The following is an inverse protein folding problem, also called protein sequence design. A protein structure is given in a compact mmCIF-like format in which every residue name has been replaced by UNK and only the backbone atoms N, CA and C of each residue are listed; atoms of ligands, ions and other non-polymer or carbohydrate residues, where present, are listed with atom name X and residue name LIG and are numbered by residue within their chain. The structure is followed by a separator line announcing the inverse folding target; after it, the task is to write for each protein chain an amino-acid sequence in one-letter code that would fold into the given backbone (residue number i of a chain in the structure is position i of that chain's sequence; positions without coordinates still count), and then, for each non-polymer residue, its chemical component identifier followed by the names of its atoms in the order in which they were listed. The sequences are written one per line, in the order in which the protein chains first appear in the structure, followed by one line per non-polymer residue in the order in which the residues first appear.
data_IF_765746362095
#
_entry.id   IF_765746362095
#
_cell.length_a   1.000
_cell.length_b   1.000
_cell.length_c   1.000
_cell.angle_alpha   90.00
_cell.angle_beta   90.00
_cell.angle_gamma   90.00
#
_symmetry.space_group_name_H-M   'P 1'
#
loop_
_entity.id
_entity.type
_entity.pdbx_description
1 polymer ?
#
# COMPACT_ATOMS: atom_id res chain seq x y z
N UNK A 1 -12.39 2.40 67.26
CA UNK A 1 -12.33 3.23 65.65
C UNK A 1 -11.47 2.17 64.95
N UNK A 2 -12.12 1.53 64.10
CA UNK A 2 -11.65 1.12 62.88
C UNK A 2 -11.60 1.69 61.94
N UNK A 3 -11.23 2.55 60.78
CA UNK A 3 -11.09 3.37 59.94
C UNK A 3 -10.82 2.70 59.08
N UNK A 4 -11.99 2.11 57.86
CA UNK A 4 -12.16 1.40 56.45
C UNK A 4 -11.61 2.36 55.70
N UNK A 5 -9.70 2.33 55.45
CA UNK A 5 -9.81 3.12 54.00
C UNK A 5 -10.18 2.16 52.91
N UNK A 6 -11.23 2.89 52.21
CA UNK A 6 -12.01 2.71 50.81
C UNK A 6 -11.13 3.27 49.57
N UNK A 7 -10.05 2.68 49.56
CA UNK A 7 -8.92 3.04 47.91
C UNK A 7 -10.08 3.12 47.11
N UNK A 8 -10.95 3.78 46.23
CA UNK A 8 -11.29 4.30 44.93
C UNK A 8 -9.89 3.83 44.18
N UNK A 9 -10.13 2.52 43.36
CA UNK A 9 -9.63 2.81 42.35
C UNK A 9 -10.11 3.17 41.03
N UNK A 10 -9.73 4.42 41.12
CA UNK A 10 -9.99 5.19 39.44
C UNK A 10 -9.36 4.48 38.71
N UNK A 11 -10.14 3.97 37.62
CA UNK A 11 -9.92 3.35 36.47
C UNK A 11 -9.58 4.17 35.69
N UNK A 12 -8.87 4.55 35.72
CA UNK A 12 -7.57 5.32 34.35
C UNK A 12 -7.70 4.78 33.56
N UNK A 13 -8.75 4.64 32.17
CA UNK A 13 -8.77 4.46 31.01
C UNK A 13 -8.45 5.85 30.78
N UNK A 14 -7.05 5.38 30.16
CA UNK A 14 -5.81 6.09 29.05
C UNK A 14 -6.25 6.30 27.89
N UNK A 15 -7.59 7.13 27.33
CA UNK A 15 -7.59 6.74 26.08
C UNK A 15 -6.77 6.09 25.05
N UNK A 16 -6.39 5.12 24.97
CA UNK A 16 -5.46 4.61 23.63
C UNK A 16 -5.67 6.10 22.49
N UNK A 17 -4.40 6.27 22.60
CA UNK A 17 -4.04 7.23 21.20
C UNK A 17 -3.66 6.09 20.51
N UNK A 18 -4.97 5.94 19.37
CA UNK A 18 -4.52 4.75 18.36
C UNK A 18 -3.37 5.60 17.19
N UNK A 19 -2.21 6.06 17.22
CA UNK A 19 -1.49 6.39 16.33
C UNK A 19 -1.97 6.33 15.10
N UNK A 20 -2.58 7.32 14.27
CA UNK A 20 -2.89 7.24 13.22
C UNK A 20 -1.45 6.99 12.11
N UNK A 21 -1.37 5.28 12.35
CA UNK A 21 -0.21 5.04 11.14
C UNK A 21 0.16 6.10 9.78
N UNK A 22 1.05 6.61 9.66
CA UNK A 22 1.15 7.33 8.55
C UNK A 22 0.98 7.00 7.19
N UNK A 23 0.36 7.24 6.43
CA UNK A 23 0.09 5.89 4.90
C UNK A 23 1.17 6.70 4.10
N UNK A 24 1.88 6.08 3.58
CA UNK A 24 3.46 5.84 2.86
C UNK A 24 2.88 4.49 1.52
N UNK A 25 3.71 5.44 0.86
CA UNK A 25 3.72 4.27 -0.50
C UNK A 25 5.02 3.76 -1.40
N UNK A 26 5.38 3.30 -2.22
CA UNK A 26 6.25 3.18 -2.82
C UNK A 26 6.46 3.97 -4.34
N UNK A 27 5.15 4.32 -4.47
CA UNK A 27 4.83 4.89 -5.89
C UNK A 27 4.32 6.56 -5.68
N UNK A 28 5.13 6.65 -6.92
CA UNK A 28 4.12 8.29 -7.16
C UNK A 28 2.75 8.20 -7.73
N UNK A 29 2.81 7.21 -8.63
CA UNK A 29 1.51 7.16 -9.58
C UNK A 29 0.96 5.32 -9.41
N UNK A 30 -0.44 5.09 -9.37
CA UNK A 30 -1.04 3.79 -9.76
C UNK A 30 -1.77 3.57 -10.40
N UNK A 31 -2.16 3.20 -11.54
CA UNK A 31 -2.92 3.30 -12.65
C UNK A 31 -3.64 1.26 -12.49
N UNK A 32 -4.82 0.58 -12.39
CA UNK A 32 -5.31 -0.43 -12.37
C UNK A 32 -5.89 -0.67 -13.94
N UNK A 33 -5.80 -1.45 -14.59
CA UNK A 33 -6.39 -2.75 -15.26
C UNK A 33 -6.58 -3.56 -15.97
N UNK A 34 -6.89 -3.54 -17.35
CA UNK A 34 -7.29 -5.25 -17.47
C UNK A 34 -6.74 -5.34 -18.88
N UNK A 35 -5.99 -6.90 -19.38
CA UNK A 35 -5.57 -7.03 -20.36
C UNK A 35 -6.16 -8.39 -20.64
N UNK A 36 -6.51 -8.48 -22.07
CA UNK A 36 -6.65 -9.65 -22.40
C UNK A 36 -5.49 -10.97 -22.68
N UNK A 37 -6.41 -12.26 -22.06
CA UNK A 37 -4.76 -13.07 -21.73
C UNK A 37 -4.06 -13.16 -20.06
N UNK A 38 -3.59 -11.72 -19.62
CA UNK A 38 -3.21 -11.37 -18.58
C UNK A 38 -4.04 -11.38 -17.54
N UNK A 39 -5.29 -10.70 -17.56
CA UNK A 39 -6.25 -10.61 -16.66
C UNK A 39 -6.06 -9.01 -16.11
N UNK A 40 -6.21 -9.07 -14.83
CA UNK A 40 -5.81 -7.64 -14.28
C UNK A 40 -4.31 -7.50 -14.54
N UNK A 41 -3.77 -5.75 -14.17
CA UNK A 41 -2.76 -5.39 -13.94
C UNK A 41 -2.15 -4.29 -12.85
N UNK A 42 -1.39 -3.77 -12.23
CA UNK A 42 -1.72 -2.99 -11.49
C UNK A 42 -0.18 -2.14 -12.06
N UNK A 43 -0.42 -0.61 -13.07
CA UNK A 43 0.79 0.09 -13.45
C UNK A 43 1.56 1.02 -12.61
N UNK A 44 2.48 1.13 -12.25
CA UNK A 44 3.06 2.07 -11.09
C UNK A 44 4.19 2.46 -11.74
N UNK A 45 4.46 3.91 -11.06
CA UNK A 45 5.28 4.60 -11.50
C UNK A 45 6.34 5.40 -10.11
N UNK A 46 7.59 5.56 -10.20
CA UNK A 46 8.56 6.45 -9.15
C UNK A 46 9.64 6.70 -9.89
N UNK A 47 10.14 7.72 -10.90
CA UNK A 47 11.03 8.19 -11.45
C UNK A 47 12.19 8.25 -10.34
N UNK A 48 12.46 8.39 -9.32
CA UNK A 48 13.20 8.24 -8.87
C UNK A 48 14.33 7.22 -8.94
N UNK A 49 13.49 5.63 -8.89
CA UNK A 49 13.97 4.32 -8.61
C UNK A 49 13.48 3.39 -10.18
N UNK A 50 12.39 3.87 -11.22
CA UNK A 50 12.21 3.25 -12.55
C UNK A 50 12.45 4.23 -13.25
N UNK A 51 13.03 3.62 -14.58
CA UNK A 51 13.01 4.13 -15.40
C UNK A 51 12.03 4.89 -16.20
N UNK A 52 11.97 6.72 -16.64
CA UNK A 52 10.96 7.05 -16.29
C UNK A 52 9.99 6.90 -17.77
N UNK A 53 10.85 6.26 -18.70
CA UNK A 53 10.91 6.39 -19.94
C UNK A 53 10.11 5.18 -20.23
N UNK A 54 9.74 4.26 -19.67
CA UNK A 54 9.53 2.99 -19.63
C UNK A 54 7.57 2.71 -19.01
N UNK A 55 7.00 1.84 -19.67
CA UNK A 55 6.01 0.89 -18.83
C UNK A 55 6.37 -0.12 -17.26
N UNK A 56 5.87 0.66 -16.26
CA UNK A 56 6.07 -0.37 -15.38
C UNK A 56 5.24 -1.27 -14.70
N UNK A 57 4.87 -2.67 -15.10
CA UNK A 57 3.53 -3.40 -13.55
C UNK A 57 4.53 -4.00 -12.63
N UNK A 58 3.50 -3.44 -11.75
CA UNK A 58 4.07 -4.42 -10.14
C UNK A 58 3.57 -6.12 -10.54
N UNK A 59 4.96 -6.48 -10.02
CA UNK A 59 4.41 -8.50 -10.28
C UNK A 59 4.26 -9.13 -8.59
N UNK A 60 5.16 -8.23 -7.59
CA UNK A 60 5.21 -8.26 -6.18
C UNK A 60 5.74 -7.27 -5.71
N UNK A 61 4.58 -7.36 -4.31
CA UNK A 61 5.09 -6.40 -3.09
C UNK A 61 5.75 -7.62 -1.66
N UNK A 62 6.84 -7.44 -1.46
CA UNK A 62 7.69 -8.11 0.02
C UNK A 62 7.51 -9.94 -0.30
N UNK A 63 7.75 -10.28 -2.06
CA UNK A 63 7.20 -11.77 -2.14
C UNK A 63 5.84 -11.95 -2.32
N UNK A 64 4.80 -11.09 -2.19
CA UNK A 64 3.47 -11.19 -2.49
C UNK A 64 3.01 -10.96 -3.50
N UNK A 65 2.87 -11.50 -4.63
CA UNK A 65 1.76 -11.49 -6.31
C UNK A 65 0.77 -10.42 -6.28
N UNK A 66 1.18 -9.75 -6.94
CA UNK A 66 0.01 -8.59 -7.63
C UNK A 66 -1.22 -9.39 -7.28
N UNK A 67 -1.34 -10.19 -7.87
CA UNK A 67 -3.38 -10.79 -8.14
C UNK A 67 -3.57 -11.29 -6.41
N UNK A 68 -2.60 -11.61 -5.79
CA UNK A 68 -3.00 -11.88 -4.25
C UNK A 68 -3.61 -11.50 -4.05
N UNK A 69 -2.75 -9.76 -4.07
CA UNK A 69 -3.17 -8.44 -3.34
C UNK A 69 -4.45 -8.06 -3.74
N UNK A 70 -4.98 -7.84 -5.09
CA UNK A 70 -5.94 -7.38 -5.41
C UNK A 70 -6.89 -8.25 -5.04
N UNK A 71 -6.84 -9.67 -4.80
CA UNK A 71 -7.74 -10.63 -4.79
C UNK A 71 -8.24 -10.91 -3.10
N UNK A 72 -7.41 -10.25 -2.05
CA UNK A 72 -7.15 -10.23 -0.94
C UNK A 72 -8.06 -8.86 -0.52
N UNK A 73 -7.30 -7.44 -1.15
CA UNK A 73 -8.08 -6.27 -0.74
C UNK A 73 -9.68 -6.32 -1.67
N UNK A 74 -9.71 -6.92 -2.61
CA UNK A 74 -11.35 -6.78 -3.02
C UNK A 74 -11.99 -7.90 -2.09
N UNK A 75 -11.63 -8.87 -1.45
CA UNK A 75 -12.13 -9.39 -0.33
C UNK A 75 -12.70 -8.74 0.91
N UNK A 76 -11.58 -7.97 1.09
CA UNK A 76 -12.06 -6.60 2.45
C UNK A 76 -12.75 -5.81 2.04
N UNK A 77 -12.45 -5.21 1.20
CA UNK A 77 -12.85 -3.78 0.33
C UNK A 77 -13.86 -3.81 -0.47
N UNK A 78 -13.98 -4.84 -1.12
CA UNK A 78 -15.66 -4.92 -1.97
C UNK A 78 -14.86 -4.28 -3.57
N UNK A 79 -16.14 -2.94 -3.88
CA UNK A 79 -15.62 -2.02 -4.83
C UNK A 79 -14.25 -0.91 -4.71
N UNK A 80 -14.19 -1.09 -3.01
CA UNK A 80 -13.44 -0.19 -3.21
C UNK A 80 -11.84 -0.37 -3.17
N UNK A 81 -11.78 -1.38 -3.17
CA UNK A 81 -9.97 -2.04 -3.42
C UNK A 81 -8.64 -0.85 -4.47
N UNK A 82 -9.49 -0.66 -4.90
CA UNK A 82 -8.27 0.56 -5.78
C UNK A 82 -7.87 1.16 -5.45
N UNK A 83 -8.92 1.94 -4.78
CA UNK A 83 -8.64 3.23 -3.67
C UNK A 83 -7.72 2.94 -2.31
N UNK A 84 -8.45 1.65 -1.92
CA UNK A 84 -7.61 0.99 -1.07
C UNK A 84 -6.07 1.08 -0.58
N UNK A 85 -5.61 0.14 -2.33
CA UNK A 85 -4.81 -0.54 -2.51
C UNK A 85 -3.62 1.27 -2.94
N UNK A 86 -4.60 2.35 -4.05
CA UNK A 86 -3.69 3.23 -4.34
C UNK A 86 -3.36 4.71 -3.35
N UNK A 87 -4.47 5.04 -2.74
CA UNK A 87 -4.32 5.93 -1.43
C UNK A 87 -4.18 5.60 0.06
N UNK A 88 -4.85 3.72 0.05
CA UNK A 88 -4.00 3.59 1.60
C UNK A 88 -3.14 2.38 1.50
N UNK A 89 -2.21 2.36 0.83
CA UNK A 89 -1.06 1.65 0.71
C UNK A 89 -0.61 0.54 1.75
N UNK A 90 -1.00 1.27 2.85
CA UNK A 90 0.45 0.65 3.69
C UNK A 90 -0.95 -0.20 4.64
N UNK A 91 -2.12 1.09 5.09
CA UNK A 91 -3.11 0.39 5.60
C UNK A 91 -3.74 -1.23 4.76
N UNK A 92 -3.97 -1.20 3.69
CA UNK A 92 -4.09 -2.34 3.30
C UNK A 92 -3.12 -3.30 3.13
N UNK A 93 -1.88 -3.40 2.46
CA UNK A 93 -1.06 -4.14 2.45
C UNK A 93 -0.66 -5.02 3.88
N UNK A 94 -0.85 -3.93 5.29
CA UNK A 94 -0.66 -4.41 6.36
C UNK A 94 -1.71 -5.54 6.38
N UNK A 95 -3.26 -4.93 6.31
CA UNK A 95 -4.86 -5.46 6.69
C UNK A 95 -4.78 -7.13 5.95
N UNK A 96 -4.19 -7.48 4.89
CA UNK A 96 -3.87 -8.52 4.18
C UNK A 96 -2.69 -9.53 4.34
N UNK A 97 -2.04 -9.35 5.75
CA UNK A 97 -1.31 -9.64 6.20
C UNK A 97 0.18 -9.23 5.32
N UNK A 98 0.77 -8.66 4.67
CA UNK A 98 2.18 -7.82 4.44
C UNK A 98 2.63 -7.02 5.13
N UNK A 99 3.93 -7.55 5.51
CA UNK A 99 4.65 -6.41 6.48
C UNK A 99 5.14 -5.53 5.53
N UNK A 100 4.83 -4.35 5.04
CA UNK A 100 5.52 -2.94 4.64
C UNK A 100 5.79 -2.33 5.49
N UNK A 101 6.98 -1.68 5.58
CA UNK A 101 7.63 -1.25 6.32
C UNK A 101 8.19 0.28 5.60
N UNK A 102 9.08 1.69 6.45
CA UNK A 102 9.61 2.46 5.70
C UNK A 102 9.96 2.13 4.23
N UNK A 103 10.60 0.80 3.81
CA UNK A 103 11.12 0.68 2.59
C UNK A 103 10.55 -0.64 2.37
N UNK A 104 10.20 -1.03 1.19
CA UNK A 104 9.29 -2.11 0.08
C UNK A 104 10.50 -2.78 -0.60
N UNK A 105 10.40 -4.10 -1.18
CA UNK A 105 10.72 -4.63 -1.52
C UNK A 105 9.79 -5.11 -2.93
N UNK A 106 10.02 -4.91 -3.82
CA UNK A 106 9.07 -4.69 -5.06
C UNK A 106 10.04 -5.67 -6.27
N UNK A 107 9.05 -6.44 -7.07
CA UNK A 107 9.20 -7.20 -8.22
C UNK A 107 8.37 -6.58 -9.41
N UNK A 108 9.72 -5.85 -10.53
CA UNK A 108 8.34 -5.28 -11.58
C UNK A 108 8.64 -5.99 -12.58
N UNK A 109 7.78 -5.70 -13.76
CA UNK A 109 7.63 -5.93 -15.00
C UNK A 109 7.81 -4.88 -16.28
N UNK A 110 8.81 -4.70 -17.16
CA UNK A 110 9.25 -3.81 -17.53
C UNK A 110 8.21 -4.20 -19.12
N UNK A 111 7.78 -3.19 -19.73
CA UNK A 111 7.40 -3.27 -21.21
C UNK A 111 7.91 -2.37 -22.27
N UNK A 112 8.96 -2.35 -22.37
CA UNK A 112 9.35 -1.59 -23.82
C UNK A 112 10.63 -2.37 -24.73
N UNK A 113 9.58 -2.53 -25.86
CA UNK A 113 9.74 -3.56 -26.80
C UNK A 113 10.24 -4.81 -26.72
N UNK A 114 10.12 -4.96 -25.83
CA UNK A 114 11.50 -6.50 -25.37
C UNK A 114 10.48 -6.81 -23.67
N UNK A 115 10.93 -7.92 -23.23
CA UNK A 115 10.16 -8.23 -22.03
C UNK A 115 11.20 -8.68 -20.49
N UNK A 116 11.12 -7.38 -19.47
CA UNK A 116 12.15 -7.79 -18.42
C UNK A 116 11.45 -7.89 -16.85
N UNK A 117 11.59 -8.67 -16.29
CA UNK A 117 11.35 -8.56 -15.00
C UNK A 117 13.00 -8.38 -14.33
N UNK A 118 12.43 -7.53 -13.45
CA UNK A 118 13.63 -7.54 -12.40
C UNK A 118 13.08 -6.83 -10.85
N UNK A 119 13.61 -6.78 -9.77
CA UNK A 119 13.99 -7.21 -8.49
C UNK A 119 14.25 -5.70 -8.08
N UNK A 120 13.73 -5.21 -7.04
CA UNK A 120 14.09 -3.29 -6.75
C UNK A 120 14.03 -4.14 -5.04
N UNK A 121 15.37 -3.60 -4.44
CA UNK A 121 15.07 -4.10 -2.85
C UNK A 121 15.42 -2.85 -1.97
N UNK A 122 14.58 -2.43 -1.11
CA UNK A 122 14.83 -0.94 0.11
C UNK A 122 14.33 0.00 -0.85
N UNK A 123 13.19 -0.46 -1.47
CA UNK A 123 12.43 1.46 -2.22
C UNK A 123 11.69 1.56 -1.22
N UNK A 124 12.07 2.95 -0.68
CA UNK A 124 11.36 3.80 -0.05
C UNK A 124 10.06 4.03 -0.34
N UNK A 125 9.19 4.11 1.16
CA UNK A 125 7.51 4.32 1.10
C UNK A 125 7.58 5.37 2.17
N UNK A 126 6.94 6.61 1.08
CA UNK A 126 7.36 7.72 1.75
C UNK A 126 5.58 8.80 1.73
N UNK A 127 5.43 9.39 2.78
CA UNK A 127 3.89 10.13 2.42
C UNK A 127 3.54 10.92 1.17
N UNK A 128 5.28 11.94 0.86
CA UNK A 128 4.71 12.72 -0.87
C UNK A 128 4.43 11.78 -1.35
N UNK A 129 5.14 10.56 -1.72
CA UNK A 129 4.12 10.01 -3.06
C UNK A 129 3.02 9.40 -2.78
N UNK A 130 2.07 9.13 -1.07
CA UNK A 130 0.72 8.95 -1.16
C UNK A 130 -0.18 10.25 -1.88
N UNK A 131 0.65 11.60 -1.70
CA UNK A 131 0.20 12.75 -2.03
C UNK A 131 -0.23 13.16 -3.35
N UNK A 132 0.87 12.76 -4.33
CA UNK A 132 1.33 12.40 -5.67
C UNK A 132 0.09 11.81 -6.20
N UNK A 133 -0.20 10.35 -5.87
CA UNK A 133 -1.13 9.64 -6.10
C UNK A 133 -2.76 10.03 -5.77
N UNK A 134 -2.92 10.53 -4.89
CA UNK A 134 -4.49 11.17 -4.93
C UNK A 134 -4.67 12.37 -5.59
N UNK A 135 -3.47 13.18 -6.29
CA UNK A 135 -3.97 14.05 -6.80
C UNK A 135 -3.58 13.86 -8.16
N UNK A 136 -3.09 12.78 -8.57
CA UNK A 136 -3.20 12.09 -9.67
C UNK A 136 -4.63 12.04 -10.84
N UNK A 137 -4.72 12.41 -12.03
CA UNK A 137 -5.30 12.11 -12.78
C UNK A 137 -6.59 11.26 -12.58
N UNK A 138 -5.62 9.75 -11.82
CA UNK A 138 -5.90 8.63 -11.97
C UNK A 138 -6.47 8.24 -10.09
N UNK A 139 -7.17 8.93 -10.16
CA UNK A 139 -7.99 9.12 -8.63
C UNK A 139 -8.88 7.69 -8.09
N UNK A 140 -9.16 6.79 -7.28
CA UNK A 140 -9.63 5.98 -7.03
C UNK A 140 -10.73 6.18 -5.40
N UNK A 141 -10.45 6.64 -4.70
CA UNK A 141 -11.61 7.06 -3.67
C UNK A 141 -12.97 8.30 -3.77
N UNK A 142 -12.67 8.52 -5.12
CA UNK A 142 -14.17 9.39 -4.84
C UNK A 142 -15.78 8.86 -5.30
#
# INVERSE_FOLDING_TARGET
MKILLALLMTLSIAPAFSSVEVESTPFTYIKFGWMPVRGDYIQVKNPEFFDEDKTHFLIEVEGVDYKDIIKQAKALYGKNYKCRIAEHFTETMRAIGINVTDKVDLKLYLFDWGHKVFDLEDVPSTEDNVYEIQFSDEQYCN
#
